data_IF_955262625632
#
_entry.id   IF_955262625632
#
_cell.length_a   1.000
_cell.length_b   1.000
_cell.length_c   1.000
_cell.angle_alpha   90.00
_cell.angle_beta   90.00
_cell.angle_gamma   90.00
#
_symmetry.space_group_name_H-M   'P 1'
#
loop_
_entity.id
_entity.type
_entity.pdbx_description
1 polymer ?
#
# COMPACT_ATOMS: atom_id res chain seq x y z
N UNK A 1 -23.22 -15.46 3.01
CA UNK A 1 -21.85 -14.08 3.36
C UNK A 1 -20.50 -14.43 3.01
N UNK A 2 -19.89 -14.10 2.32
CA UNK A 2 -18.34 -13.73 2.30
C UNK A 2 -17.80 -12.96 3.34
N UNK A 3 -17.33 -14.03 4.31
CA UNK A 3 -16.61 -13.50 5.71
C UNK A 3 -15.12 -12.81 4.72
N UNK A 4 -14.51 -11.85 4.94
CA UNK A 4 -13.57 -11.63 4.27
C UNK A 4 -12.41 -12.46 5.50
N UNK A 5 -11.84 -12.92 5.40
CA UNK A 5 -9.98 -13.47 6.06
C UNK A 5 -9.67 -12.57 6.68
N UNK A 6 -9.50 -12.26 7.63
CA UNK A 6 -8.54 -10.97 8.80
C UNK A 6 -6.86 -10.99 7.70
N UNK A 7 -7.00 -10.11 7.68
CA UNK A 7 -5.52 -9.58 6.59
C UNK A 7 -4.37 -10.39 7.55
N UNK A 8 -4.24 -10.30 8.91
CA UNK A 8 -3.22 -11.58 9.30
C UNK A 8 -3.28 -12.50 9.26
N UNK A 9 -4.13 -13.05 8.66
CA UNK A 9 -4.58 -14.76 8.18
C UNK A 9 -3.64 -14.64 6.90
N UNK A 10 -4.54 -13.84 5.99
CA UNK A 10 -3.97 -13.49 4.63
C UNK A 10 -2.55 -13.37 4.70
N UNK A 11 -1.78 -12.86 5.19
CA UNK A 11 -0.29 -12.30 5.59
C UNK A 11 -0.09 -14.28 6.00
N UNK A 12 0.03 -14.89 6.62
CA UNK A 12 0.40 -15.79 7.56
C UNK A 12 0.45 -16.92 5.98
N UNK A 13 -0.63 -17.06 5.40
CA UNK A 13 -1.17 -17.98 4.26
C UNK A 13 -0.03 -17.81 3.44
N UNK A 14 -0.21 -16.41 2.50
CA UNK A 14 0.91 -16.20 2.06
C UNK A 14 2.73 -15.96 2.14
N UNK A 15 2.97 -15.79 3.26
CA UNK A 15 4.45 -15.86 3.74
C UNK A 15 4.94 -17.50 3.95
N UNK A 16 3.82 -18.40 4.37
CA UNK A 16 4.14 -19.71 4.11
C UNK A 16 3.92 -20.18 2.87
N UNK A 17 3.37 -19.76 1.67
CA UNK A 17 3.74 -20.34 0.73
C UNK A 17 4.86 -19.97 0.07
N UNK A 18 5.34 -18.61 0.09
CA UNK A 18 6.94 -17.87 -0.06
C UNK A 18 7.92 -18.49 0.64
N UNK A 19 7.33 -19.41 1.66
CA UNK A 19 8.28 -20.04 2.66
C UNK A 19 8.78 -21.63 1.78
N UNK A 20 7.64 -22.32 1.53
CA UNK A 20 7.86 -23.23 0.90
C UNK A 20 8.58 -23.31 -0.49
N UNK A 21 7.91 -22.13 -1.48
CA UNK A 21 8.62 -22.13 -2.81
C UNK A 21 9.91 -21.69 -2.34
N UNK A 22 11.04 -21.24 -1.03
CA UNK A 22 12.38 -20.41 -0.92
C UNK A 22 13.10 -21.50 -0.59
N UNK A 23 12.70 -22.91 0.16
CA UNK A 23 13.23 -24.57 -0.29
C UNK A 23 13.80 -24.72 -1.42
N UNK A 24 13.63 -24.48 -2.54
CA UNK A 24 13.61 -24.71 -3.86
C UNK A 24 15.36 -23.98 -4.71
N UNK A 25 15.72 -22.99 -3.25
CA UNK A 25 16.75 -22.55 -4.00
C UNK A 25 17.84 -22.66 -2.47
N UNK A 26 19.07 -22.39 -3.22
CA UNK A 26 20.23 -22.12 -2.29
C UNK A 26 21.05 -21.16 -1.57
N UNK A 27 20.53 -20.19 -3.07
CA UNK A 27 20.56 -18.86 -2.09
C UNK A 27 19.33 -17.92 -1.47
N UNK A 28 19.75 -17.00 -1.21
CA UNK A 28 18.33 -16.27 -0.69
C UNK A 28 18.55 -14.61 -1.09
N UNK A 29 16.48 -14.54 -1.44
CA UNK A 29 16.32 -13.28 -1.53
C UNK A 29 16.73 -11.77 -0.58
N UNK A 30 17.63 -11.01 -1.02
CA UNK A 30 18.75 -10.00 -0.10
C UNK A 30 17.36 -8.31 -0.80
N UNK A 31 16.98 -7.69 0.19
CA UNK A 31 16.78 -6.56 0.17
C UNK A 31 17.29 -5.44 0.88
N UNK A 32 17.38 -4.58 0.36
CA UNK A 32 18.13 -2.99 0.40
C UNK A 32 17.36 -2.18 0.68
N UNK A 33 17.55 -1.51 1.89
CA UNK A 33 16.92 -0.19 2.59
C UNK A 33 17.80 0.80 2.55
N UNK A 34 17.14 1.86 1.90
CA UNK A 34 17.71 3.35 2.62
C UNK A 34 16.63 3.97 2.91
N UNK A 35 17.22 4.61 4.19
CA UNK A 35 16.01 6.03 4.99
C UNK A 35 16.86 7.12 5.85
N UNK A 36 16.47 8.08 6.13
CA UNK A 36 16.89 9.12 6.15
C UNK A 36 16.49 9.60 7.64
N UNK A 37 17.29 10.57 8.39
CA UNK A 37 16.75 10.68 9.71
C UNK A 37 16.60 10.41 10.75
N UNK A 38 16.08 11.09 11.99
CA UNK A 38 15.71 10.41 13.01
C UNK A 38 13.97 10.47 13.09
N UNK A 39 12.99 9.81 12.41
CA UNK A 39 11.93 10.05 12.22
C UNK A 39 10.82 8.56 12.48
N UNK A 40 10.86 8.35 13.70
CA UNK A 40 10.34 7.08 14.74
C UNK A 40 9.18 6.31 13.78
N UNK A 41 8.35 7.00 12.78
CA UNK A 41 7.61 5.75 12.11
C UNK A 41 8.64 5.26 10.88
N UNK A 42 9.23 5.79 10.27
CA UNK A 42 10.48 5.22 9.55
C UNK A 42 11.03 4.40 9.72
N UNK A 43 12.14 4.35 11.51
CA UNK A 43 12.45 2.92 12.32
C UNK A 43 11.76 2.06 12.67
N UNK A 44 10.56 2.43 12.74
CA UNK A 44 8.99 1.39 12.98
C UNK A 44 8.32 0.25 11.77
N UNK A 45 9.14 1.07 10.70
CA UNK A 45 8.25 0.54 9.45
C UNK A 45 9.33 -0.37 9.24
N UNK A 46 11.04 0.58 9.07
CA UNK A 46 12.30 -0.55 8.66
C UNK A 46 12.16 -2.13 9.98
N UNK A 47 12.25 -1.40 11.11
CA UNK A 47 12.08 -2.62 12.17
C UNK A 47 11.04 -3.82 11.71
N UNK A 48 9.68 -3.40 11.36
CA UNK A 48 8.73 -4.54 10.62
C UNK A 48 9.37 -4.87 9.45
N UNK A 49 10.00 -4.43 8.46
CA UNK A 49 10.40 -4.88 7.04
C UNK A 49 11.44 -6.15 7.43
N UNK A 50 12.42 -5.76 8.47
CA UNK A 50 13.27 -6.41 9.33
C UNK A 50 12.56 -7.92 9.54
N UNK A 51 11.90 -7.58 10.65
CA UNK A 51 11.12 -9.08 11.46
C UNK A 51 10.65 -9.80 10.47
N UNK A 52 9.25 -9.29 9.07
CA UNK A 52 9.26 -9.98 8.06
C UNK A 52 10.32 -10.53 7.33
N UNK A 53 11.23 -9.78 6.59
CA UNK A 53 12.57 -10.58 6.43
C UNK A 53 13.41 -11.60 6.96
N UNK A 54 13.43 -11.51 8.54
CA UNK A 54 14.33 -12.66 9.57
C UNK A 54 13.15 -14.14 9.38
N UNK A 55 11.68 -14.09 9.39
CA UNK A 55 10.63 -14.71 9.32
C UNK A 55 11.05 -15.72 8.19
N UNK A 56 11.27 -14.86 7.08
CA UNK A 56 10.70 -15.66 5.44
C UNK A 56 12.59 -16.33 5.00
N UNK A 57 13.50 -16.23 5.99
CA UNK A 57 14.51 -16.31 5.86
C UNK A 57 15.34 -15.51 4.55
N UNK A 58 14.97 -14.23 4.68
CA UNK A 58 16.02 -13.31 3.47
C UNK A 58 16.50 -12.84 4.32
N UNK A 59 17.98 -12.60 3.27
CA UNK A 59 18.82 -11.13 3.98
C UNK A 59 18.55 -9.77 3.77
N UNK A 60 18.76 -9.12 4.84
CA UNK A 60 18.06 -7.40 5.15
C UNK A 60 19.06 -6.67 5.64
N UNK A 61 19.35 -5.38 4.55
CA UNK A 61 20.33 -4.16 4.89
C UNK A 61 19.79 -3.16 4.64
N UNK A 62 19.73 -2.45 5.70
CA UNK A 62 18.99 -1.33 6.16
C UNK A 62 20.38 -0.41 6.38
N UNK A 63 20.29 0.79 6.01
CA UNK A 63 21.29 1.71 5.79
C UNK A 63 21.02 3.44 5.58
N UNK A 64 20.59 3.93 7.06
CA UNK A 64 20.53 5.08 7.24
C UNK A 64 21.75 6.18 6.82
N UNK A 65 21.13 6.85 6.02
CA UNK A 65 22.12 7.51 5.09
C UNK A 65 22.27 9.40 5.07
N UNK A 66 22.95 9.97 5.15
CA UNK A 66 23.38 11.43 4.75
C UNK A 66 22.67 11.67 3.59
N UNK A 67 21.59 12.98 3.29
CA UNK A 67 20.94 13.13 2.36
C UNK A 67 21.55 13.00 1.12
N UNK A 68 23.14 13.98 0.93
CA UNK A 68 24.10 14.22 -0.07
C UNK A 68 24.49 12.46 -0.39
N UNK A 69 24.40 11.97 0.74
CA UNK A 69 25.14 10.49 -0.10
C UNK A 69 24.24 9.30 -0.98
N UNK A 70 22.88 9.25 -0.75
CA UNK A 70 21.53 9.06 -1.16
C UNK A 70 21.92 8.27 -2.36
N UNK A 71 22.01 9.10 -3.42
CA UNK A 71 22.50 8.40 -4.95
C UNK A 71 23.61 7.76 -4.94
N UNK A 72 24.72 7.69 -4.29
CA UNK A 72 26.20 6.91 -4.03
C UNK A 72 25.80 5.69 -3.33
N UNK A 73 24.86 5.16 -2.04
CA UNK A 73 24.29 4.28 -1.82
C UNK A 73 22.97 3.45 -2.92
N UNK A 74 22.67 4.17 -3.37
CA UNK A 74 21.43 3.85 -4.65
C UNK A 74 22.52 2.66 -5.85
N UNK A 75 23.29 3.63 -6.11
CA UNK A 75 24.71 2.98 -6.95
C UNK A 75 25.02 1.72 -6.55
N UNK A 76 25.49 1.83 -5.10
CA UNK A 76 26.42 0.42 -4.57
C UNK A 76 25.15 -0.75 -4.26
N UNK A 77 23.83 -0.36 -4.08
CA UNK A 77 23.28 -1.69 -4.37
C UNK A 77 22.43 -1.99 -5.96
N UNK A 78 22.66 -1.10 -6.75
CA UNK A 78 22.45 -1.30 -7.89
C UNK A 78 23.25 -2.43 -8.47
N UNK A 79 24.78 -2.16 -8.16
CA UNK A 79 25.91 -2.81 -8.84
C UNK A 79 25.94 -3.96 -8.01
N UNK A 80 25.62 -4.03 -6.77
CA UNK A 80 25.37 -5.31 -6.09
C UNK A 80 24.70 -6.33 -6.43
N UNK A 81 25.24 -7.60 -6.70
CA UNK A 81 24.48 -8.60 -7.62
C UNK A 81 23.75 -9.70 -6.11
N UNK A 82 24.11 -9.74 -5.19
CA UNK A 82 23.66 -10.07 -4.10
C UNK A 82 22.31 -9.23 -3.78
N UNK A 83 22.35 -8.01 -3.95
CA UNK A 83 21.00 -7.28 -3.55
C UNK A 83 19.95 -7.22 -4.61
N UNK A 84 18.91 -8.06 -4.54
CA UNK A 84 17.91 -8.10 -5.94
C UNK A 84 16.75 -7.09 -5.33
N UNK A 85 16.29 -7.05 -4.22
CA UNK A 85 15.33 -5.01 -4.13
C UNK A 85 16.16 -4.37 -3.26
N UNK A 86 15.66 -3.11 -4.03
CA UNK A 86 16.01 -1.69 -2.84
C UNK A 86 15.09 -0.77 -2.60
N UNK A 87 14.52 -0.59 -1.81
CA UNK A 87 13.68 0.53 -0.87
C UNK A 87 13.93 2.07 -0.78
N UNK A 88 13.69 2.84 -0.95
CA UNK A 88 14.27 4.29 -0.22
C UNK A 88 12.69 4.40 0.44
N UNK A 89 12.92 4.29 1.81
CA UNK A 89 11.73 4.65 2.60
C UNK A 89 11.78 6.31 3.07
N UNK A 90 10.13 6.48 2.76
CA UNK A 90 9.84 7.82 2.86
C UNK A 90 9.77 8.24 4.17
N UNK A 91 8.92 9.28 5.07
CA UNK A 91 9.66 10.90 3.65
C UNK A 91 11.01 10.99 3.70
N UNK A 92 10.96 11.05 2.33
CA UNK A 92 12.53 11.73 2.16
C UNK A 92 12.72 13.43 2.39
N UNK A 93 13.63 13.99 2.88
CA UNK A 93 14.16 15.16 2.95
C UNK A 93 14.02 16.22 2.34
N UNK A 94 13.74 17.36 2.45
CA UNK A 94 13.63 18.54 1.29
C UNK A 94 14.71 18.72 0.37
N UNK A 95 16.28 17.99 1.01
CA UNK A 95 17.50 18.04 -0.07
C UNK A 95 17.44 16.96 -1.31
N UNK A 96 16.31 15.73 -0.91
CA UNK A 96 16.50 14.43 -1.72
C UNK A 96 15.70 14.96 -2.80
N UNK A 97 15.63 14.84 -4.57
CA UNK A 97 14.54 14.53 -4.96
C UNK A 97 14.25 13.71 -5.53
N UNK A 98 12.81 13.33 -5.37
CA UNK A 98 12.32 12.76 -5.76
C UNK A 98 12.64 11.59 -7.15
N UNK A 99 13.38 12.20 -8.07
CA UNK A 99 14.09 11.82 -9.25
C UNK A 99 14.59 10.45 -8.44
N UNK A 100 14.74 10.64 -7.08
CA UNK A 100 16.22 9.28 -6.61
C UNK A 100 15.79 7.75 -7.02
N UNK A 101 14.15 7.67 -6.83
CA UNK A 101 13.66 6.65 -7.25
C UNK A 101 13.26 6.13 -8.53
N UNK A 102 14.06 6.77 -9.85
CA UNK A 102 13.87 6.75 -10.90
C UNK A 102 15.97 6.29 -11.25
N UNK A 103 16.31 6.29 -9.98
CA UNK A 103 17.97 6.22 -10.21
C UNK A 103 18.30 4.31 -9.77
N UNK A 104 16.89 3.62 -9.34
CA UNK A 104 17.11 2.67 -8.74
C UNK A 104 16.89 1.94 -10.27
N UNK A 105 17.44 0.92 -10.10
CA UNK A 105 17.60 -0.26 -11.20
C UNK A 105 16.20 -0.91 -11.45
N UNK A 106 15.43 -0.77 -12.67
CA UNK A 106 13.98 -1.02 -12.82
C UNK A 106 13.50 -2.77 -12.45
N UNK A 107 14.27 -3.54 -12.53
CA UNK A 107 14.53 -4.58 -11.99
C UNK A 107 14.84 -4.85 -10.29
N UNK A 108 15.26 -4.15 -10.10
CA UNK A 108 15.37 -3.91 -7.62
C UNK A 108 14.89 -3.23 -7.47
N UNK A 109 13.45 -2.41 -8.63
CA UNK A 109 12.58 -1.20 -7.23
C UNK A 109 11.35 -2.06 -7.24
N UNK A 110 11.65 -2.85 -6.19
CA UNK A 110 10.26 -3.72 -5.79
C UNK A 110 9.61 -2.57 -5.00
N UNK A 111 9.65 -1.76 -4.91
CA UNK A 111 8.71 -0.85 -3.96
C UNK A 111 7.73 -0.40 -5.60
N UNK A 112 8.27 -0.16 -6.39
CA UNK A 112 7.61 0.11 -7.54
C UNK A 112 7.22 1.73 -7.73
N UNK A 113 8.05 2.36 -7.13
CA UNK A 113 8.16 3.88 -7.06
C UNK A 113 8.74 4.52 -7.81
N UNK A 114 9.92 4.17 -9.22
CA UNK A 114 10.32 4.95 -10.07
C UNK A 114 9.76 4.78 -11.42
N UNK A 115 9.49 5.57 -12.40
CA UNK A 115 9.01 5.54 -13.58
C UNK A 115 9.01 4.00 -14.61
N UNK A 116 10.30 3.96 -14.11
CA UNK A 116 10.65 2.06 -15.36
C UNK A 116 10.27 1.34 -14.39
N UNK A 117 10.44 1.08 -13.41
CA UNK A 117 10.06 -0.07 -12.62
C UNK A 117 9.05 -0.99 -13.11
N UNK A 118 9.71 -2.39 -13.20
CA UNK A 118 8.91 -3.34 -13.68
C UNK A 118 7.58 -4.22 -12.57
N UNK A 119 7.85 -3.32 -11.16
CA UNK A 119 6.68 -3.71 -10.40
C UNK A 119 5.67 -2.90 -10.38
N UNK A 120 4.91 -3.30 -9.89
CA UNK A 120 3.66 -1.96 -9.63
C UNK A 120 3.68 -2.15 -7.96
N UNK A 121 3.52 -0.18 -7.78
CA UNK A 121 3.65 0.58 -5.78
C UNK A 121 2.91 -1.33 -5.28
N UNK A 122 3.51 -0.94 -4.15
CA UNK A 122 3.25 -2.35 -3.33
C UNK A 122 2.35 -1.68 -2.48
N UNK A 123 1.64 -0.82 -2.00
CA UNK A 123 0.80 -0.05 -1.33
C UNK A 123 -0.82 -0.66 -2.36
N UNK A 124 -1.08 -0.23 -3.02
CA UNK A 124 -2.24 -0.42 -4.14
C UNK A 124 -2.23 -1.85 -4.88
N UNK A 125 -1.15 -2.33 -4.95
CA UNK A 125 -1.24 -3.85 -5.21
C UNK A 125 -1.34 -5.09 -4.46
N UNK A 126 -0.97 -3.97 -2.74
CA UNK A 126 -1.18 -5.44 -1.87
C UNK A 126 -2.62 -5.14 -1.73
N UNK A 127 -3.30 -4.16 -1.43
CA UNK A 127 -5.05 -3.60 -1.34
C UNK A 127 -5.42 -4.29 -2.61
N UNK A 128 -5.64 -4.44 -4.00
CA UNK A 128 -6.12 -5.31 -4.73
C UNK A 128 -5.73 -6.57 -4.41
N UNK A 129 -4.80 -6.99 -4.55
CA UNK A 129 -4.54 -8.48 -4.13
C UNK A 129 -5.46 -9.19 -3.22
N UNK A 130 -5.46 -8.40 -1.71
CA UNK A 130 -5.91 -8.90 -0.56
C UNK A 130 -7.42 -9.00 -1.09
N UNK A 131 -8.09 -8.09 -1.79
CA UNK A 131 -9.43 -8.08 -2.21
C UNK A 131 -9.69 -9.35 -3.21
N UNK A 132 -9.25 -9.22 -4.19
CA UNK A 132 -9.12 -10.29 -5.11
C UNK A 132 -8.71 -11.91 -4.34
N UNK A 133 -8.08 -11.98 -3.31
CA UNK A 133 -7.92 -13.16 -2.60
C UNK A 133 -9.19 -13.57 -1.74
N UNK A 134 -9.78 -12.68 -1.08
CA UNK A 134 -11.30 -12.59 -0.42
C UNK A 134 -12.42 -12.60 -1.72
N UNK A 135 -12.19 -13.12 -3.22
CA UNK A 135 -13.21 -13.46 -4.30
C UNK A 135 -13.76 -11.59 -4.39
N UNK A 136 -13.49 -11.03 -4.07
CA UNK A 136 -13.59 -9.62 -4.52
C UNK A 136 -13.98 -9.12 -6.09
N UNK A 137 -15.04 -8.93 -6.43
CA UNK A 137 -15.43 -8.81 -8.24
C UNK A 137 -15.24 -7.30 -8.13
N UNK A 138 -14.38 -6.55 -8.87
CA UNK A 138 -14.21 -4.92 -9.59
C UNK A 138 -14.77 -5.23 -10.80
N UNK A 139 -15.36 -5.68 -11.77
CA UNK A 139 -15.78 -5.91 -13.05
C UNK A 139 -17.09 -4.89 -12.94
N UNK A 140 -17.19 -3.81 -13.74
CA UNK A 140 -18.43 -3.59 -13.70
C UNK A 140 -18.93 -2.46 -12.34
N UNK A 141 -17.69 -2.25 -11.06
CA UNK A 141 -17.97 -1.54 -10.45
C UNK A 141 -17.30 0.21 -10.59
N UNK A 142 -18.44 0.31 -9.72
CA UNK A 142 -18.04 2.20 -10.00
C UNK A 142 -16.92 2.81 -8.78
N UNK A 143 -15.85 3.17 -8.81
CA UNK A 143 -15.05 2.97 -7.89
C UNK A 143 -14.73 4.25 -8.02
N UNK A 144 -14.58 4.93 -6.56
CA UNK A 144 -13.32 6.61 -6.49
C UNK A 144 -12.03 6.20 -5.51
N UNK A 145 -11.35 7.10 -6.27
CA UNK A 145 -10.31 6.96 -5.72
C UNK A 145 -9.80 8.48 -5.48
N UNK A 146 -9.88 8.65 -3.97
CA UNK A 146 -9.62 9.96 -3.18
C UNK A 146 -8.56 10.25 -2.59
N UNK A 147 -7.34 10.70 -4.06
CA UNK A 147 -5.79 11.00 -3.54
C UNK A 147 -5.69 10.54 -5.34
N UNK A 148 -4.80 11.43 -5.35
CA UNK A 148 -3.73 11.09 -6.51
C UNK A 148 -2.28 11.57 -7.01
N UNK A 149 -1.74 10.71 -5.66
CA UNK A 149 -0.24 10.50 -5.59
C UNK A 149 0.23 9.80 -6.70
N UNK A 150 1.68 9.44 -7.31
CA UNK A 150 2.08 8.91 -8.11
C UNK A 150 2.26 7.55 -7.52
N UNK A 151 2.57 7.28 -6.11
CA UNK A 151 2.57 6.21 -5.65
C UNK A 151 1.85 5.34 -5.25
N UNK A 152 0.88 5.89 -4.95
CA UNK A 152 -0.48 5.51 -4.63
C UNK A 152 -1.97 5.60 -5.25
N UNK A 153 -2.63 6.68 -5.73
CA UNK A 153 -3.49 6.69 -5.81
C UNK A 153 -3.48 6.92 -7.71
N UNK A 154 -2.70 7.47 -8.25
CA UNK A 154 -2.39 7.29 -9.97
C UNK A 154 -2.70 5.58 -10.38
N UNK A 155 -1.67 4.93 -9.83
CA UNK A 155 -1.47 3.26 -9.89
C UNK A 155 -2.60 2.57 -9.43
N UNK A 156 -3.28 2.90 -8.30
CA UNK A 156 -4.47 2.31 -7.95
C UNK A 156 -5.58 2.75 -9.10
N UNK A 157 -5.86 3.67 -9.20
CA UNK A 157 -6.95 4.01 -10.57
C UNK A 157 -6.84 3.35 -11.94
N UNK A 158 -5.39 3.15 -12.12
CA UNK A 158 -5.05 2.58 -13.27
C UNK A 158 -5.21 0.87 -13.22
N UNK A 159 -4.88 0.53 -12.07
CA UNK A 159 -5.20 -0.79 -11.59
C UNK A 159 -6.66 -1.17 -11.39
N UNK A 160 -7.26 -0.33 -11.06
CA UNK A 160 -9.02 -0.31 -11.17
C UNK A 160 -9.62 -0.85 -12.66
N UNK A 161 -8.77 0.40 -13.05
CA UNK A 161 -9.47 0.53 -14.93
C UNK A 161 -9.09 -1.09 -15.23
N UNK A 162 -7.93 -1.55 -15.18
CA UNK A 162 -7.21 -2.67 -15.60
C UNK A 162 -8.41 -3.95 -15.38
N UNK A 163 -8.87 -3.58 -14.09
CA UNK A 163 -10.05 -4.60 -13.63
C UNK A 163 -11.42 -4.29 -14.00
N UNK A 164 -11.73 -3.80 -15.33
CA UNK A 164 -13.13 -3.23 -15.58
C UNK A 164 -13.94 -2.60 -14.76
N UNK A 165 -13.55 -1.54 -13.69
CA UNK A 165 -14.08 -0.50 -13.04
C UNK A 165 -14.00 0.99 -13.60
N UNK A 166 -15.11 1.08 -13.54
CA UNK A 166 -15.24 2.89 -13.86
C UNK A 166 -15.00 3.51 -13.09
N UNK A 167 -13.93 4.27 -13.07
CA UNK A 167 -12.88 5.22 -12.19
C UNK A 167 -13.24 6.81 -12.18
N UNK A 168 -13.61 7.23 -10.68
CA UNK A 168 -13.55 8.55 -10.35
C UNK A 168 -12.29 9.24 -9.87
N UNK A 169 -11.65 9.82 -10.13
CA UNK A 169 -10.34 10.10 -9.36
C UNK A 169 -10.71 11.93 -8.62
N UNK A 170 -10.77 11.65 -7.18
CA UNK A 170 -11.02 12.62 -6.43
C UNK A 170 -9.42 13.65 -5.72
N UNK A 171 -9.27 15.00 -5.74
CA UNK A 171 -8.50 15.34 -5.14
C UNK A 171 -9.21 16.86 -4.27
N UNK A 172 -8.24 17.54 -4.25
CA UNK A 172 -8.38 18.95 -2.96
C UNK A 172 -9.31 19.98 -3.60
N UNK A 173 -9.95 19.61 -5.26
CA UNK A 173 -10.71 20.65 -6.01
C UNK A 173 -11.85 19.88 -6.14
N UNK A 174 -12.15 19.10 -6.14
CA UNK A 174 -13.24 17.96 -5.79
C UNK A 174 -14.13 18.14 -4.81
N UNK A 175 -15.74 18.09 -4.93
CA UNK A 175 -16.74 18.50 -4.33
C UNK A 175 -17.02 17.06 -3.96
N UNK A 176 -16.39 16.20 -2.56
CA UNK A 176 -16.35 14.85 -2.59
C UNK A 176 -17.64 14.61 -2.20
N UNK A 177 -18.58 15.40 -1.32
CA UNK A 177 -19.88 15.56 -0.95
C UNK A 177 -20.30 14.91 -2.39
N UNK A 178 -20.63 15.43 -3.14
CA UNK A 178 -21.80 15.65 -4.69
C UNK A 178 -21.12 14.15 -5.28
N UNK A 179 -20.05 13.86 -4.84
CA UNK A 179 -19.48 12.97 -6.00
C UNK A 179 -19.48 11.21 -5.17
N UNK A 180 -19.45 11.39 -3.88
CA UNK A 180 -19.87 10.44 -2.78
C UNK A 180 -21.09 9.89 -2.50
N UNK A 181 -21.76 10.86 -2.45
CA UNK A 181 -23.35 10.76 -1.72
C UNK A 181 -23.97 11.69 -3.40
N UNK A 182 -25.22 10.63 -3.87
CA UNK A 182 -26.06 11.40 -4.30
C UNK A 182 -27.54 12.06 -3.49
N UNK A 183 -27.19 13.31 -4.23
CA UNK A 183 -28.13 14.33 -3.57
C UNK A 183 -29.98 13.65 -3.75
N UNK A 184 -29.82 13.13 -4.89
CA UNK A 184 -31.15 12.89 -5.31
C UNK A 184 -31.80 11.48 -4.71
N UNK A 185 -31.02 10.66 -4.39
CA UNK A 185 -31.58 9.27 -3.20
C UNK A 185 -30.83 9.24 -2.02
N UNK A 186 -31.02 9.10 -1.34
CA UNK A 186 -30.17 9.05 0.23
C UNK A 186 -30.50 7.28 0.44
N UNK A 187 -30.47 6.39 -0.71
CA UNK A 187 -30.21 4.71 -0.63
C UNK A 187 -29.66 4.41 -1.62
N UNK A 188 -28.79 4.93 -2.34
CA UNK A 188 -28.36 4.71 -3.84
C UNK A 188 -26.83 5.41 -3.97
N UNK A 189 -25.91 5.56 -3.52
CA UNK A 189 -24.75 6.30 -3.86
C UNK A 189 -24.63 5.55 -5.44
N UNK A 190 -23.95 6.72 -6.10
CA UNK A 190 -22.68 6.20 -7.63
C UNK A 190 -21.60 5.83 -7.28
N UNK A 191 -21.63 5.51 -6.39
CA UNK A 191 -19.69 4.34 -6.20
C UNK A 191 -20.16 3.26 -4.99
N UNK A 192 -19.89 2.21 -5.69
CA UNK A 192 -19.52 0.84 -5.17
C UNK A 192 -18.15 0.88 -4.13
N UNK A 193 -17.05 1.95 -4.49
CA UNK A 193 -15.91 1.15 -3.44
C UNK A 193 -15.24 2.46 -3.59
N UNK A 194 -14.98 3.10 -2.51
CA UNK A 194 -14.23 3.81 -1.67
C UNK A 194 -12.64 3.79 -1.58
N UNK A 195 -11.54 3.98 -2.34
CA UNK A 195 -10.85 4.17 -1.43
C UNK A 195 -9.83 5.74 -1.03
N UNK A 196 -9.60 6.01 0.38
CA UNK A 196 -9.53 7.00 1.00
C UNK A 196 -7.50 7.19 0.95
N UNK A 197 -6.83 7.81 0.21
CA UNK A 197 -5.36 7.30 0.08
C UNK A 197 -4.94 9.29 -0.24
N UNK A 198 -5.23 10.21 0.87
CA UNK A 198 -4.74 10.93 1.46
C UNK A 198 -3.78 11.41 2.39
N UNK A 199 -3.18 12.81 2.14
CA UNK A 199 -1.89 13.09 3.50
C UNK A 199 -3.00 13.72 5.03
N UNK A 200 -4.02 13.55 4.92
CA UNK A 200 -5.03 14.17 6.12
C UNK A 200 -5.79 12.96 6.76
N UNK A 201 -5.00 12.89 7.82
CA UNK A 201 -5.73 11.78 9.23
C UNK A 201 -7.11 12.44 9.50
N UNK A 202 -8.02 11.29 10.19
CA UNK A 202 -9.26 11.38 10.51
C UNK A 202 -10.04 12.79 9.81
N UNK A 203 -9.83 12.97 8.73
CA UNK A 203 -10.47 13.84 7.55
C UNK A 203 -11.95 13.49 7.35
N UNK A 204 -12.48 12.12 6.99
CA UNK A 204 -13.70 11.72 6.64
C UNK A 204 -14.24 11.41 7.82
N UNK A 205 -15.65 11.98 8.07
CA UNK A 205 -16.98 10.93 9.37
C UNK A 205 -18.11 10.54 8.53
N UNK A 206 -18.48 9.94 8.92
CA UNK A 206 -20.17 8.97 9.05
C UNK A 206 -20.79 9.31 7.49
N UNK A 207 -20.72 11.04 7.99
CA UNK A 207 -21.25 11.91 6.59
C UNK A 207 -20.93 11.99 5.31
N UNK A 208 -19.70 11.33 5.02
CA UNK A 208 -19.07 10.99 3.65
C UNK A 208 -19.66 9.57 2.81
N UNK A 209 -20.40 8.51 3.75
CA UNK A 209 -20.71 7.63 3.20
C UNK A 209 -21.72 6.90 3.20
N UNK A 210 -22.18 6.18 2.30
CA UNK A 210 -23.57 5.40 2.23
C UNK A 210 -23.17 4.28 3.11
N UNK A 211 -24.54 3.29 3.68
CA UNK A 211 -23.93 1.91 3.98
C UNK A 211 -23.31 1.38 3.20
N UNK A 212 -24.44 1.05 2.30
CA UNK A 212 -23.59 0.40 1.26
C UNK A 212 -22.42 -0.03 0.35
N UNK A 213 -21.52 1.14 0.51
CA UNK A 213 -20.19 1.18 0.64
C UNK A 213 -19.25 0.14 0.86
N UNK A 214 -18.55 -0.25 -0.07
CA UNK A 214 -17.10 -0.76 0.24
C UNK A 214 -16.20 0.39 0.50
N UNK A 215 -15.29 0.56 1.67
CA UNK A 215 -14.21 1.71 1.93
C UNK A 215 -12.96 0.80 2.51
N UNK A 216 -12.21 1.60 1.50
CA UNK A 216 -10.84 1.10 2.10
C UNK A 216 -10.07 2.15 2.38
N UNK A 217 -9.61 2.01 3.61
CA UNK A 217 -8.84 3.82 4.22
C UNK A 217 -7.59 3.13 3.97
N UNK A 218 -6.31 4.00 3.26
CA UNK A 218 -5.09 3.59 2.58
C UNK A 218 -4.10 4.54 3.42
N UNK A 219 -4.88 6.27 3.39
CA UNK A 219 -3.82 6.97 3.75
C UNK A 219 -3.56 6.64 5.11
N UNK A 220 -2.41 7.25 5.65
CA UNK A 220 -1.87 6.95 7.28
C UNK A 220 -0.95 8.04 7.51
N UNK A 221 -1.27 8.32 8.66
CA UNK A 221 -0.47 9.84 9.85
C UNK A 221 -0.58 9.39 10.91
N UNK A 222 0.60 10.57 11.67
CA UNK A 222 0.86 10.10 13.09
C UNK A 222 0.09 11.36 13.34
N UNK A 223 -1.06 10.82 14.34
CA UNK A 223 -2.21 12.19 15.36
C UNK A 223 -1.28 13.12 16.59
N UNK A 224 -2.28 13.77 16.68
CA UNK A 224 -1.40 14.80 18.23
C UNK A 224 -1.43 14.17 19.52
N UNK A 225 -1.57 12.34 19.29
CA UNK A 225 -1.55 11.64 20.30
C UNK A 225 -0.04 10.88 20.36
N UNK A 226 0.44 11.10 18.85
CA UNK A 226 1.47 9.87 18.63
C UNK A 226 1.67 9.01 18.30
N UNK A 227 -0.34 8.45 17.95
CA UNK A 227 -0.54 6.93 17.09
C UNK A 227 -0.69 7.28 15.79
N UNK A 228 -0.70 6.09 15.36
CA UNK A 228 -0.77 6.01 13.89
C UNK A 228 -2.38 5.90 13.23
N UNK A 229 -3.20 6.99 12.69
CA UNK A 229 -4.75 7.19 12.12
C UNK A 229 -4.33 7.42 10.91
N UNK A 230 -5.89 6.79 10.39
CA UNK A 230 -6.65 6.25 9.17
C UNK A 230 -6.74 7.89 7.94
N UNK A 231 -7.14 7.96 7.27
CA UNK A 231 -8.05 8.85 6.65
C UNK A 231 -9.32 9.06 7.47
N UNK A 232 -10.08 8.02 7.30
CA UNK A 232 -11.65 8.03 8.04
C UNK A 232 -11.35 7.97 9.89
N UNK A 233 -12.55 9.39 10.62
CA UNK A 233 -12.50 9.18 12.18
C UNK A 233 -12.89 7.29 12.44
N UNK A 234 -12.63 7.12 13.49
CA UNK A 234 -13.11 6.14 14.18
C UNK A 234 -14.51 6.22 14.55
N UNK A 235 -15.73 6.85 14.70
CA UNK A 235 -16.34 7.06 14.47
C UNK A 235 -16.93 6.45 13.35
N UNK A 236 -16.83 7.49 12.34
CA UNK A 236 -17.21 6.97 10.46
C UNK A 236 -16.29 5.26 10.13
N UNK A 237 -15.30 4.66 11.23
CA UNK A 237 -14.96 3.49 10.86
C UNK A 237 -15.84 2.51 11.27
N UNK A 238 -16.19 2.70 12.42
CA UNK A 238 -17.24 1.74 13.57
C UNK A 238 -18.50 2.23 12.88
N UNK A 239 -19.19 2.89 11.98
CA UNK A 239 -20.26 3.13 11.74
C UNK A 239 -20.46 2.63 10.30
N UNK A 240 -19.64 2.27 9.45
CA UNK A 240 -19.43 1.43 8.85
C UNK A 240 -19.26 0.26 8.92
N UNK A 241 -18.36 -0.24 9.90
CA UNK A 241 -18.10 -1.72 10.09
C UNK A 241 -19.97 -2.66 10.97
N UNK A 242 -20.80 -1.54 11.33
CA UNK A 242 -22.08 -2.14 11.61
C UNK A 242 -22.35 -2.64 10.47
N UNK A 243 -22.83 -1.69 9.66
CA UNK A 243 -23.42 -2.16 8.24
C UNK A 243 -22.69 -3.24 7.34
N UNK A 244 -21.62 -3.87 7.69
CA UNK A 244 -21.15 -4.77 6.38
C UNK A 244 -21.42 -5.79 7.35
N UNK A 245 -22.06 -6.14 8.21
CA UNK A 245 -23.18 -7.35 8.65
C UNK A 245 -24.31 -7.42 8.15
N UNK A 246 -24.78 -6.33 7.47
CA UNK A 246 -26.24 -6.17 6.69
C UNK A 246 -26.44 -6.31 5.72
N UNK A 247 -25.10 -5.20 5.11
CA UNK A 247 -25.00 -5.18 3.41
C UNK A 247 -23.87 -5.89 2.75
N UNK A 248 -23.52 -6.62 3.08
CA UNK A 248 -21.99 -7.18 2.54
C UNK A 248 -20.81 -6.18 1.91
N UNK A 249 -21.18 -5.01 3.08
CA UNK A 249 -20.02 -4.03 2.66
C UNK A 249 -18.50 -4.39 2.87
N UNK A 250 -17.61 -3.97 2.43
CA UNK A 250 -16.48 -4.35 3.52
C UNK A 250 -15.76 -2.65 3.66
N UNK A 251 -14.85 -2.96 4.96
CA UNK A 251 -14.22 -1.75 5.41
C UNK A 251 -12.91 -2.24 5.52
N UNK A 252 -11.85 -1.29 5.24
CA UNK A 252 -10.67 -1.91 5.59
C UNK A 252 -9.54 -1.03 6.38
N UNK A 253 -9.07 -0.86 7.56
CA UNK A 253 -8.86 0.16 8.08
C UNK A 253 -7.19 0.24 7.67
N UNK A 254 -6.98 1.49 7.62
CA UNK A 254 -5.60 1.83 7.32
C UNK A 254 -4.16 1.42 8.45
N UNK A 255 -4.87 1.49 9.45
CA UNK A 255 -4.51 1.14 10.44
C UNK A 255 -4.36 -0.22 10.92
N UNK A 256 -3.46 -1.02 11.03
CA UNK A 256 -3.12 -2.17 11.00
C UNK A 256 -3.69 -3.48 9.91
N UNK A 257 -3.87 -2.85 8.88
CA UNK A 257 -4.22 -3.04 7.65
C UNK A 257 -3.91 -2.63 6.48
N UNK A 258 -3.65 -1.69 5.81
CA UNK A 258 -3.29 -1.58 4.01
C UNK A 258 -1.63 -1.85 4.61
N UNK A 259 -1.03 -0.89 5.48
CA UNK A 259 0.51 -0.88 5.69
C UNK A 259 1.21 -2.63 5.91
N UNK A 260 0.05 -3.29 6.37
CA UNK A 260 0.63 -4.69 6.53
C UNK A 260 0.62 -4.99 5.21
N UNK A 261 -0.21 -5.42 4.32
CA UNK A 261 -0.57 -5.49 2.75
C UNK A 261 0.88 -4.79 1.95
N UNK A 262 1.06 -3.95 1.79
CA UNK A 262 2.38 -3.33 1.43
C UNK A 262 3.83 -3.65 2.05
N UNK A 263 3.95 -4.08 3.19
CA UNK A 263 5.37 -5.01 3.57
C UNK A 263 5.11 -6.42 2.49
N UNK A 264 4.05 -7.23 2.69
CA UNK A 264 3.54 -8.46 1.68
C UNK A 264 4.32 -8.34 0.64
N UNK A 265 3.68 -7.40 -0.18
CA UNK A 265 3.64 -7.24 -1.91
C UNK A 265 5.47 -6.84 -1.93
N UNK A 266 5.79 -5.88 -0.86
CA UNK A 266 7.25 -5.98 -1.02
C UNK A 266 8.26 -7.18 -1.09
N UNK A 267 7.70 -8.06 -0.14
CA UNK A 267 8.39 -9.07 0.15
C UNK A 267 8.27 -10.23 -1.33
N UNK A 268 6.62 -10.14 -1.72
CA UNK A 268 6.24 -10.76 -3.07
C UNK A 268 7.41 -10.39 -3.96
N UNK A 269 7.88 -9.32 -4.14
CA UNK A 269 8.25 -8.38 -5.06
C UNK A 269 9.58 -8.75 -5.06
N UNK A 270 10.17 -8.32 -3.84
CA UNK A 270 11.24 -8.56 -3.81
C UNK A 270 12.00 -10.56 -3.90
N UNK A 271 11.55 -11.15 -3.70
CA UNK A 271 11.31 -12.56 -3.94
C UNK A 271 11.42 -12.76 -5.89
N UNK A 272 9.99 -12.11 -6.35
CA UNK A 272 9.85 -11.83 -7.56
C UNK A 272 11.36 -11.68 -8.57
N UNK A 273 12.21 -10.58 -7.60
CA UNK A 273 13.23 -9.99 -8.53
C UNK A 273 14.45 -10.67 -7.87
N UNK A 274 14.48 -11.53 -6.98
CA UNK A 274 15.40 -12.93 -6.99
C UNK A 274 14.97 -13.85 -8.09
N UNK A 275 13.96 -14.49 -8.37
CA UNK A 275 13.76 -15.28 -9.53
C UNK A 275 14.20 -14.54 -10.72
N UNK A 276 14.28 -13.37 -10.90
CA UNK A 276 14.39 -12.82 -12.15
C UNK A 276 16.12 -12.58 -12.19
N UNK A 277 16.99 -13.12 -11.48
CA UNK A 277 18.79 -13.53 -11.40
C UNK A 277 19.23 -14.74 -11.46
N UNK A 278 18.09 -15.62 -11.46
CA UNK A 278 18.29 -17.38 -11.48
C UNK A 278 18.64 -17.63 -12.46
#
# INVERSE_FOLDING_TARGET
MKRFIPIKCYISIVKDKLKEELKCYNTRPHLGAIYFGDNPASDSYIKGIKKDCDELGYEFTAIKVEPSLANSYVDSFNKTPSVHGIIIQKPLPDSVNLSIFDSINPGKDVDGAGKDSIFYPCTPLGVINYLKFNGYRFEGKNACVIGRSDTVGKPLAKMLLDLNCTVTICHSKSDLRRTLTSPLMSSFSCQDIIFTCIDKIEFFDESYFAPTQDIIDIGLGIGKDGKLHGNLTEEAYIHQKEYTGLHNSVVISGVGGTGLLTRLELLKNTFKAFKLDQ
#
